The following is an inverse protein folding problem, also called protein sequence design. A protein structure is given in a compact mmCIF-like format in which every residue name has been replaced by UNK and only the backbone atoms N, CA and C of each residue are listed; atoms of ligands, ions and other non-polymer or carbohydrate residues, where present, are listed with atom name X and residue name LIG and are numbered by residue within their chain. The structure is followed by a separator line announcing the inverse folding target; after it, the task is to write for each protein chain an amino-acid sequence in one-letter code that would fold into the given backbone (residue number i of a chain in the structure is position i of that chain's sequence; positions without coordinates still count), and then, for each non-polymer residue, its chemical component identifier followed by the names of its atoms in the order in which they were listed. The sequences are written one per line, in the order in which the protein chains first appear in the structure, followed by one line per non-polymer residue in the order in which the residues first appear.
data_IF_516773043228
#
_entry.id   IF_516773043228
#
_cell.length_a   1.000
_cell.length_b   1.000
_cell.length_c   1.000
_cell.angle_alpha   90.00
_cell.angle_beta   90.00
_cell.angle_gamma   90.00
#
_symmetry.space_group_name_H-M   'P 1'
#
loop_
_entity.id
_entity.type
_entity.pdbx_description
1 polymer ?
#
# COMPACT_ATOMS: atom_id res chain seq x y z
N UNK A 1 36.75 19.39 -10.11
CA UNK A 1 37.51 18.33 -10.97
C UNK A 1 38.94 17.98 -9.82
N UNK A 2 39.00 17.20 -9.37
CA UNK A 2 40.48 17.31 -8.88
C UNK A 2 41.34 16.49 -9.97
N UNK A 3 42.40 16.82 -10.66
CA UNK A 3 43.09 16.19 -11.73
C UNK A 3 43.50 15.18 -10.78
N UNK A 4 43.19 13.46 -10.70
CA UNK A 4 44.37 12.57 -10.07
C UNK A 4 45.76 12.38 -10.69
N UNK A 5 46.77 12.48 -10.30
CA UNK A 5 48.26 12.67 -10.59
C UNK A 5 48.49 11.07 -11.11
N UNK A 6 48.96 11.53 -12.85
CA UNK A 6 49.22 10.50 -13.81
C UNK A 6 50.68 10.09 -13.55
N UNK A 7 50.30 8.79 -12.39
CA UNK A 7 51.72 7.70 -12.37
C UNK A 7 52.45 7.44 -13.44
N UNK A 8 53.67 7.92 -13.63
CA UNK A 8 54.28 7.10 -14.65
C UNK A 8 54.53 5.41 -15.32
N UNK A 9 53.85 5.65 -16.45
CA UNK A 9 53.57 4.12 -17.29
C UNK A 9 54.53 3.51 -16.39
N UNK A 10 54.64 2.31 -15.33
CA UNK A 10 55.51 1.07 -15.28
C UNK A 10 55.03 0.02 -16.34
N UNK A 11 56.06 -0.36 -16.77
CA UNK A 11 55.78 -1.47 -17.97
C UNK A 11 56.65 -2.95 -17.05
N UNK A 12 55.94 -4.18 -17.57
CA UNK A 12 56.92 -5.24 -16.81
C UNK A 12 57.93 -5.43 -17.70
N UNK A 13 58.97 -6.23 -17.40
CA UNK A 13 60.17 -6.93 -18.17
C UNK A 13 59.62 -7.87 -18.72
N UNK A 14 60.53 -8.19 -20.14
CA UNK A 14 60.14 -9.77 -20.99
C UNK A 14 60.44 -10.70 -19.80
N UNK A 15 60.38 -11.99 -20.37
CA UNK A 15 60.93 -12.72 -19.52
C UNK A 15 61.50 -13.32 -20.30
N UNK A 16 61.99 -13.09 -21.83
CA UNK A 16 63.07 -13.91 -22.64
C UNK A 16 64.12 -12.57 -22.68
N UNK A 17 63.90 -11.82 -22.51
CA UNK A 17 64.61 -10.42 -22.72
C UNK A 17 64.84 -9.20 -21.30
N UNK A 18 65.12 -9.53 -20.41
CA UNK A 18 65.03 -8.68 -18.74
C UNK A 18 65.41 -7.74 -19.38
N UNK A 19 65.65 -7.50 -20.25
CA UNK A 19 66.38 -5.86 -20.78
C UNK A 19 65.26 -5.21 -20.94
N UNK A 20 64.19 -5.90 -22.22
CA UNK A 20 63.41 -5.00 -22.63
C UNK A 20 61.97 -5.31 -22.36
N UNK A 21 61.41 -4.27 -22.10
CA UNK A 21 60.05 -3.95 -21.47
C UNK A 21 58.84 -4.46 -22.91
N UNK A 22 57.48 -5.08 -21.99
CA UNK A 22 56.68 -5.06 -22.78
C UNK A 22 56.01 -4.23 -23.43
N UNK A 23 56.09 -4.10 -24.93
CA UNK A 23 55.51 -2.87 -25.50
C UNK A 23 54.04 -2.87 -26.37
N UNK A 24 54.40 -4.40 -26.63
CA UNK A 24 53.10 -4.76 -27.84
C UNK A 24 52.20 -5.96 -27.04
N UNK A 25 51.38 -5.95 -28.05
CA UNK A 25 50.69 -7.31 -27.87
C UNK A 25 50.20 -7.79 -28.45
N UNK A 26 49.67 -9.39 -29.33
CA UNK A 26 49.03 -10.08 -30.25
C UNK A 26 47.88 -9.91 -29.62
N UNK A 27 46.97 -9.84 -30.64
CA UNK A 27 45.21 -9.52 -30.71
C UNK A 27 45.06 -11.17 -31.42
N UNK A 28 45.55 -11.51 -32.04
CA UNK A 28 44.86 -12.92 -32.42
C UNK A 28 43.86 -13.83 -31.17
N UNK A 29 43.12 -14.07 -31.63
CA UNK A 29 42.27 -14.69 -30.71
C UNK A 29 43.21 -16.17 -29.82
N UNK A 30 43.45 -16.99 -30.42
CA UNK A 30 44.16 -18.03 -30.40
C UNK A 30 45.74 -17.75 -29.97
N UNK A 31 46.38 -16.70 -29.95
CA UNK A 31 47.72 -16.22 -29.20
C UNK A 31 47.91 -15.19 -27.89
N UNK A 32 47.13 -14.01 -27.99
CA UNK A 32 47.09 -13.55 -27.04
C UNK A 32 48.33 -13.30 -26.12
N UNK A 33 49.26 -12.87 -27.17
CA UNK A 33 50.82 -12.89 -25.77
C UNK A 33 51.13 -11.73 -25.78
N UNK A 34 51.87 -10.98 -24.45
CA UNK A 34 52.33 -9.70 -24.56
C UNK A 34 54.00 -10.25 -25.10
N UNK A 35 54.48 -9.06 -25.99
CA UNK A 35 55.76 -9.11 -26.40
C UNK A 35 56.74 -7.64 -26.12
N UNK A 36 57.66 -7.58 -26.29
CA UNK A 36 58.83 -7.16 -26.36
C UNK A 36 58.95 -6.86 -27.80
N UNK A 37 59.81 -5.57 -27.84
CA UNK A 37 60.48 -5.04 -29.30
C UNK A 37 61.17 -6.57 -29.96
N UNK A 38 61.55 -7.61 -29.48
CA UNK A 38 62.21 -8.40 -29.88
C UNK A 38 61.76 -9.23 -29.97
N UNK A 39 61.10 -10.13 -29.24
CA UNK A 39 60.02 -10.98 -29.26
C UNK A 39 59.26 -10.79 -30.29
N UNK A 40 58.79 -9.69 -30.63
CA UNK A 40 57.83 -9.53 -31.81
C UNK A 40 57.61 -9.77 -33.51
N UNK A 41 59.24 -9.70 -33.71
CA UNK A 41 59.89 -10.16 -35.04
C UNK A 41 59.74 -11.96 -34.97
N UNK A 42 60.49 -12.68 -33.80
CA UNK A 42 59.84 -13.41 -33.76
C UNK A 42 58.61 -14.48 -33.96
N UNK A 43 57.65 -13.64 -33.45
CA UNK A 43 56.44 -14.29 -33.07
C UNK A 43 55.10 -13.47 -34.43
N UNK A 44 55.97 -12.97 -35.21
CA UNK A 44 55.40 -12.95 -36.72
C UNK A 44 55.94 -13.94 -37.49
N UNK A 45 56.81 -13.98 -37.54
CA UNK A 45 57.58 -15.21 -38.09
C UNK A 45 56.50 -16.57 -37.90
N UNK A 46 56.38 -17.04 -36.78
CA UNK A 46 55.45 -18.24 -35.82
C UNK A 46 54.18 -17.94 -36.50
N UNK A 47 53.46 -16.97 -36.39
CA UNK A 47 52.01 -16.48 -37.72
C UNK A 47 52.45 -17.00 -38.70
N UNK A 48 52.72 -16.39 -39.48
CA UNK A 48 53.31 -16.51 -41.12
C UNK A 48 53.75 -17.88 -41.17
N UNK A 49 54.67 -18.92 -40.39
CA UNK A 49 54.60 -20.16 -40.59
C UNK A 49 53.75 -21.17 -40.03
N UNK A 50 52.88 -20.55 -39.40
CA UNK A 50 51.70 -21.20 -38.76
C UNK A 50 50.22 -20.81 -39.99
N UNK A 51 50.74 -20.35 -40.89
CA UNK A 51 49.29 -19.59 -41.83
C UNK A 51 48.48 -18.36 -40.80
N UNK A 52 48.73 -17.88 -40.24
CA UNK A 52 47.94 -17.72 -38.78
C UNK A 52 48.10 -15.98 -39.32
N UNK A 53 47.48 -14.64 -39.18
CA UNK A 53 47.53 -13.36 -39.41
C UNK A 53 48.27 -12.91 -37.80
N UNK A 54 48.88 -12.19 -37.74
CA UNK A 54 49.75 -11.97 -36.44
C UNK A 54 48.85 -10.11 -36.36
N UNK A 55 48.16 -10.08 -35.55
CA UNK A 55 47.20 -9.06 -35.02
C UNK A 55 48.41 -8.48 -33.70
N UNK A 56 49.27 -7.20 -34.43
CA UNK A 56 49.52 -6.57 -33.05
C UNK A 56 49.57 -5.07 -32.85
N UNK A 57 49.24 -4.90 -31.50
CA UNK A 57 48.94 -3.58 -31.54
C UNK A 57 50.12 -2.94 -30.10
N UNK A 58 50.07 -1.96 -29.91
CA UNK A 58 50.72 -1.26 -27.92
C UNK A 58 50.09 -1.12 -27.26
N UNK A 59 50.62 -1.84 -26.17
CA UNK A 59 50.03 -1.74 -24.86
C UNK A 59 48.94 -0.90 -24.74
N UNK A 60 49.47 0.40 -24.30
CA UNK A 60 48.21 1.48 -24.52
C UNK A 60 47.09 1.22 -25.38
N UNK A 61 47.40 0.98 -26.86
CA UNK A 61 46.22 0.90 -27.55
C UNK A 61 45.35 -0.22 -27.14
N UNK A 62 46.12 -1.42 -26.23
CA UNK A 62 45.02 -2.40 -26.15
C UNK A 62 44.35 -2.37 -24.51
N UNK A 63 45.13 -1.50 -23.69
CA UNK A 63 44.83 -0.99 -22.57
C UNK A 63 43.46 -0.41 -23.00
N UNK A 64 43.67 0.72 -23.42
CA UNK A 64 42.10 1.83 -23.70
C UNK A 64 40.99 1.09 -24.57
N UNK A 65 41.62 0.28 -25.09
CA UNK A 65 40.48 -0.76 -25.80
C UNK A 65 39.92 -1.86 -24.81
N UNK A 66 40.63 -2.42 -24.08
CA UNK A 66 39.93 -2.90 -22.80
C UNK A 66 39.27 -1.81 -21.62
N UNK A 67 39.92 -0.83 -21.27
CA UNK A 67 39.35 -0.01 -20.70
C UNK A 67 37.62 0.21 -20.96
N UNK A 68 37.85 0.13 -22.12
CA UNK A 68 36.05 0.69 -22.68
C UNK A 68 35.39 -0.08 -22.91
N UNK A 69 36.24 -1.38 -23.19
CA UNK A 69 35.18 -2.63 -23.17
C UNK A 69 34.70 -2.84 -21.49
N UNK A 70 35.28 -3.25 -20.59
CA UNK A 70 35.16 -2.95 -19.02
C UNK A 70 34.20 -1.93 -18.57
N UNK A 71 34.41 -0.43 -19.20
CA UNK A 71 33.45 0.48 -18.72
C UNK A 71 32.37 0.48 -19.75
N UNK A 72 32.12 -0.23 -20.59
CA UNK A 72 30.64 -0.33 -21.69
C UNK A 72 30.05 -1.47 -20.82
N UNK A 73 30.66 -2.56 -19.79
CA UNK A 73 30.08 -3.68 -19.71
C UNK A 73 29.48 -3.02 -18.26
N UNK A 74 30.16 -2.49 -17.62
CA UNK A 74 30.17 -1.62 -16.25
C UNK A 74 28.56 -1.04 -16.23
N UNK A 75 28.52 -0.01 -17.42
CA UNK A 75 27.31 0.61 -17.93
C UNK A 75 25.78 0.08 -18.21
N UNK A 76 25.91 -1.34 -18.88
CA UNK A 76 24.95 -2.42 -18.67
C UNK A 76 24.60 -2.94 -18.00
N UNK A 77 25.63 -3.08 -16.68
CA UNK A 77 25.11 -3.97 -15.13
C UNK A 77 25.07 -2.75 -14.26
N UNK A 78 24.86 -1.71 -14.83
CA UNK A 78 24.38 -0.47 -13.89
C UNK A 78 23.35 -0.32 -14.17
N UNK A 79 22.79 -0.48 -15.73
CA UNK A 79 21.52 -0.75 -16.21
C UNK A 79 20.21 -1.80 -15.67
N UNK A 80 21.05 -3.04 -15.51
CA UNK A 80 20.01 -3.88 -15.29
C UNK A 80 20.27 -3.73 -13.66
N UNK A 81 20.98 -3.35 -12.85
CA UNK A 81 21.01 -3.16 -11.54
C UNK A 81 19.70 -2.33 -11.46
N UNK A 82 19.65 -0.99 -12.14
CA UNK A 82 18.54 0.18 -12.11
C UNK A 82 17.57 -0.85 -12.18
N UNK A 83 16.87 -1.52 -13.01
CA UNK A 83 15.95 -1.97 -13.76
C UNK A 83 15.24 -3.43 -12.28
N UNK A 84 16.35 -3.93 -11.91
CA UNK A 84 16.44 -4.68 -10.72
C UNK A 84 15.66 -3.88 -9.63
N UNK A 85 16.41 -3.21 -9.16
CA UNK A 85 16.17 -1.99 -8.05
C UNK A 85 14.80 -1.74 -8.03
N UNK A 86 14.11 -1.58 -9.21
CA UNK A 86 12.62 -0.90 -9.27
C UNK A 86 11.75 -2.08 -9.19
N UNK A 87 12.08 -3.45 -8.98
CA UNK A 87 10.83 -4.04 -8.98
C UNK A 87 11.18 -5.28 -7.22
N UNK A 88 12.65 -4.72 -6.92
CA UNK A 88 13.47 -5.28 -5.52
C UNK A 88 12.55 -4.54 -4.33
N UNK A 89 12.07 -2.94 -4.54
CA UNK A 89 11.56 -2.10 -3.74
C UNK A 89 10.25 -2.98 -3.35
N UNK A 90 10.23 -3.53 -3.12
CA UNK A 90 8.91 -4.93 -2.87
C UNK A 90 8.27 -4.59 -1.58
N UNK A 91 8.35 -3.49 -0.84
CA UNK A 91 7.67 -2.50 -0.02
C UNK A 91 7.07 -1.89 -0.21
N UNK A 92 7.40 -1.19 -1.39
CA UNK A 92 6.97 0.19 -1.75
C UNK A 92 6.26 0.46 -3.05
N UNK A 93 5.88 -0.87 -3.99
CA UNK A 93 5.55 -0.76 -4.67
C UNK A 93 3.93 -0.28 -5.10
N UNK A 94 3.62 0.95 -5.44
CA UNK A 94 2.03 1.47 -5.41
C UNK A 94 1.36 0.32 -5.63
N UNK A 95 1.30 -0.72 -6.15
CA UNK A 95 0.72 -1.89 -6.80
C UNK A 95 0.24 -2.51 -4.83
N UNK A 96 1.04 -2.61 -4.21
CA UNK A 96 1.17 -3.11 -2.63
C UNK A 96 -0.39 -2.02 -1.92
N UNK A 97 0.38 -0.56 -1.85
CA UNK A 97 -0.56 0.38 -1.16
C UNK A 97 -1.82 0.34 -1.86
N UNK A 98 -1.78 0.04 -2.87
CA UNK A 98 -3.63 -0.05 -4.04
C UNK A 98 -4.04 -1.25 -3.40
N UNK A 99 -3.70 -2.76 -3.14
CA UNK A 99 -3.95 -3.83 -2.78
C UNK A 99 -4.53 -3.52 -1.07
N UNK A 100 -3.74 -3.02 -0.53
CA UNK A 100 -4.06 -2.40 0.78
C UNK A 100 -5.24 -1.80 0.55
N UNK A 101 -4.96 -0.73 0.28
CA UNK A 101 -6.35 0.37 -0.18
C UNK A 101 -7.25 -0.11 -0.57
N UNK A 102 -7.73 -1.38 -1.56
CA UNK A 102 -8.87 -2.25 -1.68
C UNK A 102 -9.44 -2.68 -0.78
N UNK A 103 -8.66 -3.48 -0.23
CA UNK A 103 -8.54 -4.26 1.41
C UNK A 103 -9.66 -3.25 2.05
N UNK A 104 -8.84 -1.83 2.82
CA UNK A 104 -9.49 -0.98 3.50
C UNK A 104 -10.83 -0.55 2.62
N UNK A 105 -10.82 -0.85 1.75
CA UNK A 105 -11.83 -0.13 1.05
C UNK A 105 -12.97 -1.34 1.55
N UNK A 106 -12.65 -2.43 0.76
CA UNK A 106 -14.14 -3.55 1.09
C UNK A 106 -14.40 -3.63 2.61
N UNK A 107 -13.50 -3.63 3.57
CA UNK A 107 -13.92 -3.76 4.93
C UNK A 107 -14.81 -2.65 5.29
N UNK A 108 -14.43 -1.39 4.96
CA UNK A 108 -15.27 -0.14 5.16
C UNK A 108 -16.50 -0.54 5.10
N UNK A 109 -16.95 -1.02 3.48
CA UNK A 109 -18.47 -1.44 2.84
C UNK A 109 -19.16 -2.15 3.55
N UNK A 110 -18.14 -3.45 4.29
CA UNK A 110 -19.05 -4.46 4.65
C UNK A 110 -18.96 -4.07 6.11
N UNK A 111 -18.36 -3.26 6.77
CA UNK A 111 -18.97 -2.99 7.90
C UNK A 111 -20.00 -1.77 8.39
N UNK A 112 -20.13 -0.79 6.73
CA UNK A 112 -21.31 0.01 6.79
C UNK A 112 -22.66 -0.75 6.47
N UNK A 113 -22.36 -2.09 5.43
CA UNK A 113 -23.53 -2.67 4.99
C UNK A 113 -24.19 -3.54 6.53
N UNK A 114 -23.41 -4.15 7.22
CA UNK A 114 -23.98 -4.82 8.12
C UNK A 114 -24.70 -3.64 9.18
N UNK A 115 -23.78 -2.53 9.11
CA UNK A 115 -24.34 -1.52 10.47
C UNK A 115 -25.53 -1.32 9.95
N UNK A 116 -25.74 -1.09 8.77
CA UNK A 116 -27.09 0.17 7.83
C UNK A 116 -28.56 -1.78 7.68
N UNK A 117 -27.82 -2.46 7.81
CA UNK A 117 -28.75 -3.57 8.11
C UNK A 117 -28.90 -3.76 9.01
N UNK A 118 -28.36 -3.96 10.28
CA UNK A 118 -28.71 -3.76 11.75
C UNK A 118 -29.62 -2.82 12.40
N UNK A 119 -29.71 -1.47 12.16
CA UNK A 119 -29.59 -0.25 12.22
C UNK A 119 -31.78 -0.13 11.29
N UNK A 120 -31.71 -1.11 10.33
CA UNK A 120 -32.84 -1.37 9.46
C UNK A 120 -33.82 -2.63 10.41
N UNK A 121 -33.08 -3.28 11.09
CA UNK A 121 -33.79 -4.45 11.68
C UNK A 121 -34.18 -3.78 13.40
N UNK A 122 -33.36 -2.57 13.78
CA UNK A 122 -33.27 -2.12 14.80
C UNK A 122 -34.95 -1.08 14.33
N UNK A 123 -34.82 -0.67 13.50
CA UNK A 123 -36.33 0.19 13.09
C UNK A 123 -37.76 -0.51 13.16
N UNK A 124 -37.55 -1.87 12.63
CA UNK A 124 -38.41 -2.44 12.01
C UNK A 124 -38.85 -3.29 13.33
N UNK A 125 -37.76 -3.33 14.42
CA UNK A 125 -38.36 -4.03 15.98
C UNK A 125 -38.84 -3.17 16.60
N UNK A 126 -38.44 -1.33 16.52
CA UNK A 126 -39.28 -0.37 17.11
C UNK A 126 -40.33 -0.25 16.53
N UNK A 127 -40.52 -0.39 14.79
CA UNK A 127 -42.02 -0.04 14.62
C UNK A 127 -43.21 -0.97 14.97
N UNK A 128 -42.58 -2.52 15.26
CA UNK A 128 -43.50 -3.22 15.28
C UNK A 128 -43.62 -3.52 16.98
N UNK A 129 -42.97 -3.05 18.02
CA UNK A 129 -43.44 -2.52 19.17
C UNK A 129 -44.30 -1.50 19.39
N UNK A 130 -43.94 -0.34 18.39
CA UNK A 130 -45.19 0.84 18.46
C UNK A 130 -46.23 0.27 18.18
N UNK A 131 -46.35 -0.75 17.03
CA UNK A 131 -47.73 -0.73 16.30
C UNK A 131 -48.35 -2.17 17.54
N UNK A 132 -47.63 -2.61 18.17
CA UNK A 132 -47.46 -3.34 19.22
C UNK A 132 -48.87 -2.71 20.51
N UNK A 133 -47.96 -1.69 21.23
CA UNK A 133 -48.50 -0.93 22.32
C UNK A 133 -49.98 0.40 21.21
N UNK A 134 -49.63 0.47 20.23
CA UNK A 134 -50.47 1.09 19.68
C UNK A 134 -52.25 0.67 19.36
N UNK A 135 -51.83 -0.90 19.47
CA UNK A 135 -53.11 -1.83 18.95
C UNK A 135 -54.13 -1.43 20.21
N UNK A 136 -53.64 -1.19 21.50
CA UNK A 136 -54.66 -2.01 21.94
C UNK A 136 -54.39 -0.60 23.48
N UNK A 137 -54.44 0.15 23.50
CA UNK A 137 -54.20 1.76 24.51
C UNK A 137 -55.38 1.62 25.31
N UNK A 138 -54.94 1.13 26.28
CA UNK A 138 -55.86 1.63 27.67
C UNK A 138 -56.83 0.11 27.91
N UNK A 139 -56.86 -1.21 26.82
CA UNK A 139 -57.50 -1.88 27.55
C UNK A 139 -57.26 -2.98 28.77
N UNK A 140 -55.77 -2.90 28.92
CA UNK A 140 -55.25 -2.69 30.14
C UNK A 140 -55.34 -1.84 31.22
N UNK A 141 -55.64 -0.95 31.21
CA UNK A 141 -56.54 0.07 32.09
C UNK A 141 -57.57 -0.23 32.34
N UNK A 142 -58.49 -0.38 31.40
CA UNK A 142 -59.50 -0.58 31.77
C UNK A 142 -59.68 -2.07 32.11
N UNK A 143 -59.56 -3.02 31.90
CA UNK A 143 -59.52 -4.18 32.56
C UNK A 143 -59.17 -3.79 34.43
N UNK A 144 -57.92 -3.38 34.23
CA UNK A 144 -57.24 -3.02 36.07
C UNK A 144 -58.32 -2.30 36.67
N UNK A 145 -58.82 -1.24 35.69
CA UNK A 145 -60.39 -0.43 36.77
C UNK A 145 -61.53 -1.44 36.80
N UNK A 146 -61.98 -2.13 35.79
CA UNK A 146 -62.89 -3.14 35.93
C UNK A 146 -62.58 -3.94 37.62
N UNK A 147 -61.35 -4.69 37.43
CA UNK A 147 -60.94 -5.57 38.27
C UNK A 147 -60.89 -4.68 39.59
N UNK A 148 -60.32 -3.48 39.82
CA UNK A 148 -60.20 -2.93 40.93
C UNK A 148 -61.84 -2.76 41.54
N UNK A 149 -62.61 -2.18 40.58
CA UNK A 149 -64.07 -1.99 40.91
C UNK A 149 -64.79 -3.15 41.90
N UNK A 150 -64.34 -4.02 41.18
CA UNK A 150 -65.03 -5.62 42.03
C UNK A 150 -64.25 -5.85 43.00
N UNK A 151 -62.88 -5.67 43.36
CA UNK A 151 -62.47 -5.67 44.64
C UNK A 151 -62.86 -4.96 45.46
N UNK A 152 -62.34 -3.59 45.00
CA UNK A 152 -63.50 -2.54 46.11
C UNK A 152 -64.67 -2.75 46.51
N UNK A 153 -65.53 -3.51 45.78
CA UNK A 153 -67.40 -3.76 46.36
C UNK A 153 -66.71 -4.93 46.98
N UNK A 154 -66.35 -6.08 47.10
CA UNK A 154 -66.10 -7.14 47.82
C UNK A 154 -65.23 -6.56 49.31
N UNK A 155 -64.23 -5.72 49.33
CA UNK A 155 -63.65 -5.42 50.54
C UNK A 155 -64.94 -4.72 51.07
N UNK A 156 -65.73 -3.78 50.75
CA UNK A 156 -66.94 -3.08 51.51
C UNK A 156 -67.44 -4.09 51.60
N UNK A 157 -68.33 -5.18 51.50
CA UNK A 157 -68.96 -6.00 51.83
C UNK A 157 -68.52 -6.47 52.75
N UNK A 158 -67.11 -7.13 52.44
CA UNK A 158 -66.10 -8.13 53.66
C UNK A 158 -66.29 -6.90 55.19
N UNK A 159 -65.91 -5.58 55.02
CA UNK A 159 -65.69 -4.71 55.92
C UNK A 159 -67.32 -4.63 56.52
N UNK A 160 -68.26 -4.38 55.29
CA UNK A 160 -69.83 -4.45 56.03
C UNK A 160 -70.34 -5.75 56.95
N UNK A 161 -69.40 -6.86 56.79
CA UNK A 161 -69.85 -8.19 57.30
C UNK A 161 -68.89 -8.28 58.61
N UNK A 162 -67.75 -7.73 58.81
CA UNK A 162 -67.34 -7.62 59.83
C UNK A 162 -67.55 -6.83 60.65
N UNK A 163 -68.33 -5.35 60.76
CA UNK A 163 -69.11 -3.84 61.53
C UNK A 163 -69.67 -4.73 62.36
N UNK A 164 -69.43 -4.67 63.42
CA UNK A 164 -70.74 -4.00 64.30
C UNK A 164 -72.17 -4.76 64.20
N UNK A 165 -72.61 -3.90 63.08
CA UNK A 165 -73.66 -3.55 62.88
C UNK A 165 -73.84 -4.42 61.33
N UNK A 166 -73.31 -5.86 61.66
CA UNK A 166 -73.29 -6.75 60.27
C UNK A 166 -74.24 -7.20 59.89
N UNK A 167 -75.78 -7.43 60.25
CA UNK A 167 -76.92 -7.91 60.51
C UNK A 167 -77.44 -7.35 59.18
N UNK A 168 -77.34 -6.05 58.91
CA UNK A 168 -78.07 -5.34 57.96
C UNK A 168 -76.86 -5.63 56.55
N UNK A 169 -75.91 -5.83 56.50
CA UNK A 169 -74.30 -6.43 55.34
C UNK A 169 -75.26 -7.75 55.05
N UNK A 170 -75.13 -8.77 55.88
CA UNK A 170 -76.12 -10.02 55.97
C UNK A 170 -77.53 -10.14 54.91
N UNK A 171 -78.09 -9.17 55.34
CA UNK A 171 -79.75 -9.29 54.73
C UNK A 171 -79.04 -8.39 53.29
N UNK A 172 -78.31 -7.82 53.11
CA UNK A 172 -77.87 -7.13 51.35
C UNK A 172 -77.55 -8.14 50.85
N UNK A 173 -76.72 -8.99 51.08
CA UNK A 173 -75.60 -9.85 50.63
C UNK A 173 -76.45 -10.86 50.22
N UNK A 174 -77.54 -11.46 51.01
CA UNK A 174 -78.48 -12.55 50.93
C UNK A 174 -79.54 -12.33 49.82
N UNK A 175 -80.26 -11.27 49.49
CA UNK A 175 -81.18 -10.47 48.54
C UNK A 175 -80.78 -9.95 47.58
N UNK A 176 -79.78 -9.39 47.58
CA UNK A 176 -78.88 -8.81 46.56
C UNK A 176 -78.56 -9.76 45.45
N UNK A 177 -79.08 -9.72 43.95
CA UNK A 177 -78.46 -11.11 42.98
C UNK A 177 -77.34 -10.10 42.73
N UNK A 178 -76.50 -11.45 42.92
CA UNK A 178 -74.96 -10.97 42.54
C UNK A 178 -74.95 -11.41 41.06
N UNK A 179 -74.87 -9.96 40.19
CA UNK A 179 -74.87 -9.56 38.60
C UNK A 179 -73.07 -9.02 38.81
N UNK A 180 -72.71 -10.38 39.69
CA UNK A 180 -70.96 -9.47 39.54
C UNK A 180 -70.49 -10.90 37.97
N UNK A 181 -70.41 -10.34 37.05
CA UNK A 181 -70.35 -10.70 35.60
C UNK A 181 -68.59 -11.29 35.61
N UNK A 182 -68.50 -12.32 36.79
CA UNK A 182 -66.94 -12.48 36.96
C UNK A 182 -66.33 -13.81 35.69
N UNK A 183 -67.44 -14.02 35.30
CA UNK A 183 -67.45 -15.14 34.10
C UNK A 183 -66.91 -14.34 33.21
N UNK A 184 -68.04 -13.52 32.67
CA UNK A 184 -67.45 -12.35 31.32
C UNK A 184 -66.38 -11.47 31.48
N UNK A 185 -65.74 -10.99 33.10
CA UNK A 185 -64.44 -10.24 33.31
C UNK A 185 -63.07 -11.21 32.96
N UNK A 186 -63.75 -12.91 33.74
CA UNK A 186 -62.10 -13.60 33.49
C UNK A 186 -62.18 -13.84 31.87
N UNK A 187 -63.31 -14.19 31.37
CA UNK A 187 -63.37 -14.16 29.83
C UNK A 187 -62.84 -12.94 28.70
N UNK A 188 -62.72 -11.72 29.17
CA UNK A 188 -62.43 -10.72 29.29
C UNK A 188 -60.83 -10.65 29.31
N UNK A 189 -60.36 -10.70 30.27
CA UNK A 189 -58.86 -11.43 30.36
C UNK A 189 -58.16 -11.80 29.95
N UNK A 190 -58.86 -13.49 29.60
CA UNK A 190 -58.23 -14.29 28.92
C UNK A 190 -57.96 -13.98 27.47
N UNK A 191 -59.30 -12.81 26.75
CA UNK A 191 -59.17 -12.65 25.19
C UNK A 191 -57.78 -11.83 25.29
N UNK A 192 -58.01 -11.06 26.44
CA UNK A 192 -56.51 -9.42 26.38
C UNK A 192 -55.23 -10.37 26.03
N UNK A 193 -54.97 -11.23 27.62
CA UNK A 193 -54.21 -11.68 27.51
C UNK A 193 -53.71 -13.03 26.11
N UNK A 194 -54.78 -13.51 25.72
CA UNK A 194 -54.31 -14.09 24.19
C UNK A 194 -54.12 -13.52 23.08
N UNK A 195 -54.64 -12.21 23.28
CA UNK A 195 -54.89 -11.72 21.91
C UNK A 195 -52.76 -10.53 22.32
N UNK A 196 -52.97 -10.49 23.22
CA UNK A 196 -51.53 -9.85 23.92
C UNK A 196 -49.73 -11.33 23.26
N UNK A 197 -50.40 -12.61 23.80
CA UNK A 197 -49.48 -13.40 23.27
C UNK A 197 -49.38 -13.50 22.15
N UNK A 198 -50.63 -13.53 21.33
CA UNK A 198 -50.66 -13.92 19.61
C UNK A 198 -50.04 -12.84 18.84
N UNK A 199 -49.56 -11.22 19.75
CA UNK A 199 -48.72 -10.42 18.97
C UNK A 199 -47.04 -9.96 19.35
N UNK A 200 -47.02 -11.21 20.52
CA UNK A 200 -45.60 -11.38 21.11
C UNK A 200 -44.44 -11.36 19.80
N UNK A 201 -43.30 -11.06 19.75
CA UNK A 201 -42.32 -11.48 18.63
C UNK A 201 -41.43 -11.92 19.06
N UNK A 202 -40.47 -12.64 18.81
CA UNK A 202 -38.94 -12.78 19.39
C UNK A 202 -38.13 -12.52 17.41
N UNK A 203 -36.99 -12.34 18.27
CA UNK A 203 -35.79 -12.14 16.84
C UNK A 203 -35.17 -13.71 16.89
N UNK A 204 -34.95 -14.79 15.97
CA UNK A 204 -34.74 -15.77 15.99
C UNK A 204 -32.89 -15.29 15.20
N UNK A 205 -32.29 -16.09 15.50
CA UNK A 205 -30.84 -15.95 15.30
C UNK A 205 -30.47 -17.18 14.57
N UNK A 206 -30.49 -16.93 13.25
CA UNK A 206 -30.03 -18.70 12.40
C UNK A 206 -28.67 -19.23 11.95
N UNK A 207 -27.99 -19.42 12.89
CA UNK A 207 -26.25 -19.98 12.85
C UNK A 207 -25.97 -20.32 11.45
N UNK A 208 -26.73 -20.74 11.14
CA UNK A 208 -26.58 -21.97 9.72
C UNK A 208 -26.40 -20.78 8.58
N UNK A 209 -27.36 -20.20 8.58
CA UNK A 209 -27.22 -18.53 7.40
C UNK A 209 -25.65 -18.00 7.31
N UNK A 210 -25.46 -17.99 8.88
CA UNK A 210 -23.90 -17.60 8.85
C UNK A 210 -22.49 -18.16 8.37
N UNK A 211 -22.71 -19.24 8.01
CA UNK A 211 -21.82 -19.80 7.38
C UNK A 211 -21.97 -19.62 5.56
N UNK A 212 -23.05 -19.29 5.18
CA UNK A 212 -23.45 -19.12 3.83
C UNK A 212 -23.25 -17.35 4.10
N UNK A 213 -22.99 -16.65 4.57
CA UNK A 213 -22.51 -15.18 4.31
C UNK A 213 -21.00 -15.20 4.09
N UNK A 214 -20.25 -16.43 4.89
CA UNK A 214 -18.71 -16.77 4.62
C UNK A 214 -18.43 -16.87 3.07
N UNK A 215 -19.25 -17.77 2.46
CA UNK A 215 -19.26 -18.23 1.15
C UNK A 215 -20.15 -17.47 0.06
N UNK A 216 -20.32 -16.33 0.36
CA UNK A 216 -20.33 -15.18 -0.53
C UNK A 216 -19.75 -14.02 -0.72
N UNK A 217 -19.34 -13.87 1.06
CA UNK A 217 -17.63 -12.98 0.97
C UNK A 217 -16.59 -13.66 -0.05
N UNK A 218 -16.49 -14.90 0.03
CA UNK A 218 -15.52 -15.46 -0.75
C UNK A 218 -15.46 -14.76 -2.70
N UNK A 219 -16.85 -15.07 -2.64
CA UNK A 219 -17.47 -15.18 -4.11
C UNK A 219 -17.42 -12.90 -4.58
N UNK A 220 -17.17 -12.49 -3.13
CA UNK A 220 -17.03 -10.79 -3.15
C UNK A 220 -15.71 -10.31 -3.37
N UNK A 221 -14.73 -11.21 -2.96
CA UNK A 221 -13.28 -10.60 -3.23
C UNK A 221 -12.38 -12.00 -3.88
N UNK A 222 -11.91 -11.66 -4.82
CA UNK A 222 -10.96 -12.47 -5.40
C UNK A 222 -9.29 -11.95 -5.45
N UNK A 223 -8.66 -13.26 -4.89
CA UNK A 223 -6.95 -12.35 -5.31
C UNK A 223 -6.40 -13.32 -6.93
N UNK A 224 -6.64 -12.25 -7.47
CA UNK A 224 -5.82 -12.88 -8.80
C UNK A 224 -4.38 -12.24 -9.25
N UNK A 225 -3.65 -13.16 -9.35
CA UNK A 225 -2.31 -12.75 -10.07
C UNK A 225 -2.27 -12.22 -10.96
N UNK A 226 -1.02 -10.99 -11.07
CA UNK A 226 -1.22 -9.89 -12.28
C UNK A 226 0.41 -10.21 -12.81
N UNK A 227 -0.20 -10.55 -13.90
CA UNK A 227 1.08 -10.64 -14.64
C UNK A 227 1.40 -9.33 -15.30
N UNK A 228 2.88 -8.68 -14.54
CA UNK A 228 3.87 -7.63 -14.61
C UNK A 228 5.16 -7.86 -15.88
N UNK A 229 4.90 -8.80 -16.59
CA UNK A 229 5.54 -9.15 -17.70
C UNK A 229 5.52 -7.56 -18.48
N UNK A 230 4.57 -7.45 -19.04
CA UNK A 230 4.38 -6.22 -19.91
C UNK A 230 4.83 -4.57 -18.83
N UNK A 231 4.71 -4.89 -17.98
CA UNK A 231 5.22 -3.44 -17.35
C UNK A 231 6.89 -3.50 -17.03
N UNK A 232 7.49 -5.04 -16.80
CA UNK A 232 8.44 -4.93 -16.95
C UNK A 232 8.99 -4.95 -18.35
N UNK A 233 8.84 -4.70 -19.59
CA UNK A 233 9.12 -4.60 -20.53
C UNK A 233 9.11 -3.36 -20.85
N UNK A 234 7.98 -2.28 -20.72
CA UNK A 234 7.81 -0.88 -20.48
C UNK A 234 8.94 -0.77 -20.28
N UNK A 235 9.15 -0.69 -18.78
CA UNK A 235 9.84 -0.06 -18.18
C UNK A 235 11.67 -0.30 -17.99
N UNK A 236 11.89 -1.56 -18.80
CA UNK A 236 13.25 -2.01 -19.04
C UNK A 236 13.30 -0.88 -20.59
N UNK A 237 12.36 -0.97 -21.20
CA UNK A 237 12.46 -0.21 -22.53
C UNK A 237 12.83 1.41 -22.34
N UNK A 238 12.24 2.13 -21.70
CA UNK A 238 12.45 3.42 -20.73
C UNK A 238 13.93 3.71 -20.43
N UNK A 239 14.09 2.89 -19.43
CA UNK A 239 15.77 3.05 -19.03
C UNK A 239 16.63 2.87 -19.93
N UNK A 240 16.50 1.96 -20.85
CA UNK A 240 17.24 2.12 -22.09
C UNK A 240 17.10 2.99 -23.20
N UNK A 241 15.87 3.49 -23.62
CA UNK A 241 15.76 4.40 -24.16
C UNK A 241 16.32 6.06 -23.85
N UNK A 242 16.19 6.10 -22.46
CA UNK A 242 16.92 7.25 -21.65
C UNK A 242 18.12 7.16 -21.33
N UNK A 243 18.70 6.40 -21.57
CA UNK A 243 20.40 6.15 -21.37
C UNK A 243 21.18 6.23 -22.77
N UNK A 244 20.55 5.86 -24.14
CA UNK A 244 20.52 6.18 -25.17
C UNK A 244 20.47 7.81 -25.40
N UNK A 245 19.90 8.06 -24.96
CA UNK A 245 19.62 9.78 -25.40
C UNK A 245 20.64 10.66 -24.81
N UNK A 246 20.76 9.93 -23.37
CA UNK A 246 22.48 10.94 -22.64
C UNK A 246 23.64 10.18 -23.52
N UNK A 247 23.50 9.16 -23.56
CA UNK A 247 24.95 8.55 -24.48
C UNK A 247 25.10 9.68 -25.62
N UNK A 248 24.29 9.86 -26.65
CA UNK A 248 24.04 10.81 -27.53
C UNK A 248 24.57 12.45 -27.32
N UNK A 249 23.94 12.37 -26.23
CA UNK A 249 24.38 14.05 -25.59
C UNK A 249 25.48 14.16 -25.66
N UNK A 250 26.45 12.89 -24.90
CA UNK A 250 28.01 13.25 -24.44
C UNK A 250 28.59 13.09 -25.96
N UNK A 251 27.88 12.05 -27.16
CA UNK A 251 29.23 12.18 -28.07
C UNK A 251 28.90 13.51 -28.94
N UNK A 252 27.56 14.32 -28.89
CA UNK A 252 27.71 15.21 -29.78
C UNK A 252 28.42 16.26 -28.55
N UNK A 253 28.23 16.95 -27.44
CA UNK A 253 29.77 17.33 -26.58
C UNK A 253 31.31 17.26 -27.03
N UNK A 254 31.54 15.63 -27.01
CA UNK A 254 32.56 15.43 -27.73
C UNK A 254 33.56 16.11 -29.03
N UNK A 255 32.33 15.68 -29.98
CA UNK A 255 32.67 15.84 -31.02
C UNK A 255 32.68 17.30 -31.64
N UNK A 256 31.79 18.34 -30.68
CA UNK A 256 31.54 19.99 -30.70
C UNK A 256 33.31 20.11 -30.06
N UNK A 257 34.08 19.79 -29.37
CA UNK A 257 34.87 20.03 -28.80
C UNK A 257 36.57 19.50 -29.55
N UNK A 258 35.66 18.10 -30.25
CA UNK A 258 37.29 17.90 -31.42
C UNK A 258 37.37 19.07 -32.35
N UNK A 259 35.79 19.20 -33.08
CA UNK A 259 35.81 20.40 -34.32
C UNK A 259 36.92 21.65 -34.11
N UNK A 260 36.15 22.01 -32.49
CA UNK A 260 36.94 23.64 -32.14
C UNK A 260 38.49 23.22 -32.04
N UNK A 261 38.94 22.47 -31.69
CA UNK A 261 40.36 21.91 -31.35
C UNK A 261 40.78 21.93 -33.14
N UNK A 262 40.48 21.58 -33.91
CA UNK A 262 41.20 21.08 -35.44
C UNK A 262 41.23 22.42 -36.08
N UNK A 263 39.86 22.88 -35.75
CA UNK A 263 39.44 24.53 -35.92
C UNK A 263 40.57 26.07 -35.41
N UNK A 264 40.70 25.61 -34.08
CA UNK A 264 42.06 25.86 -33.56
C UNK A 264 43.19 26.19 -34.11
N UNK A 265 43.54 24.63 -34.63
CA UNK A 265 44.82 24.80 -35.12
C UNK A 265 45.09 25.14 -36.17
N UNK A 266 44.02 24.88 -37.54
CA UNK A 266 44.12 25.41 -38.59
C UNK A 266 44.44 27.07 -38.51
N UNK A 267 43.59 27.48 -37.87
CA UNK A 267 44.03 29.34 -37.59
C UNK A 267 45.38 29.36 -36.94
N UNK A 268 45.77 28.66 -36.28
CA UNK A 268 47.39 29.04 -35.38
C UNK A 268 48.44 28.69 -37.09
N UNK A 269 48.15 27.73 -37.81
CA UNK A 269 48.64 27.34 -39.10
C UNK A 269 48.67 28.60 -40.04
N UNK A 270 47.56 29.45 -40.20
CA UNK A 270 47.45 30.37 -40.91
C UNK A 270 48.43 32.30 -40.73
N UNK A 271 47.94 31.80 -39.40
CA UNK A 271 48.92 33.12 -38.57
C UNK A 271 50.55 32.95 -39.05
N UNK A 272 50.84 31.53 -38.67
CA UNK A 272 52.60 30.95 -38.91
C UNK A 272 52.79 31.67 -40.56
N UNK A 273 51.96 31.18 -41.04
CA UNK A 273 52.33 31.92 -42.98
C UNK A 273 52.59 33.41 -43.43
N UNK A 274 51.49 34.20 -42.07
CA UNK A 274 51.84 35.48 -42.51
C UNK A 274 53.31 36.37 -42.20
N UNK A 275 54.38 36.07 -40.94
CA UNK A 275 54.89 36.50 -40.55
C UNK A 275 56.18 36.17 -41.06
N UNK A 276 56.65 37.02 -42.27
CA UNK A 276 57.55 36.98 -43.26
C UNK A 276 57.61 38.75 -43.82
N UNK A 277 57.36 39.41 -42.44
CA UNK A 277 57.70 40.98 -42.86
C UNK A 277 58.05 41.78 -41.71
N UNK A 278 58.65 42.39 -41.37
CA UNK A 278 58.78 42.94 -40.05
C UNK A 278 58.66 44.53 -40.54
N UNK A 279 57.69 45.41 -40.26
CA UNK A 279 57.18 46.37 -39.86
C UNK A 279 56.99 47.12 -38.15
N UNK A 280 57.24 48.27 -37.75
CA UNK A 280 57.60 48.66 -36.91
C UNK A 280 57.03 49.42 -36.53
N UNK A 281 56.25 49.45 -35.07
CA UNK A 281 55.84 50.34 -34.06
C UNK A 281 54.10 50.08 -33.64
N UNK A 282 54.00 50.33 -32.20
CA UNK A 282 53.27 51.34 -31.54
C UNK A 282 52.23 50.66 -30.75
N UNK A 283 51.73 50.94 -29.44
CA UNK A 283 50.60 51.33 -28.49
C UNK A 283 49.48 50.37 -28.52
N UNK A 284 49.19 49.12 -27.35
CA UNK A 284 48.36 49.59 -26.55
C UNK A 284 46.87 50.35 -26.74
N UNK A 285 45.56 50.20 -26.54
CA UNK A 285 45.47 49.76 -25.19
C UNK A 285 44.37 48.49 -24.71
N UNK A 286 43.96 47.82 -23.62
CA UNK A 286 43.44 47.24 -22.67
C UNK A 286 42.03 47.81 -22.99
N UNK A 287 40.96 46.71 -23.20
CA UNK A 287 39.54 46.55 -23.05
C UNK A 287 39.31 45.63 -21.82
N UNK A 288 38.89 46.12 -20.31
CA UNK A 288 38.18 45.19 -19.80
C UNK A 288 36.45 44.80 -20.01
N UNK A 289 36.24 43.42 -19.76
CA UNK A 289 35.09 42.82 -20.03
C UNK A 289 34.78 42.45 -18.62
N UNK A 290 33.56 42.69 -18.25
CA UNK A 290 33.02 42.53 -16.96
C UNK A 290 31.86 41.20 -17.02
N UNK A 291 32.06 40.11 -16.24
CA UNK A 291 31.04 39.14 -15.91
C UNK A 291 30.64 38.88 -14.77
N UNK A 292 29.39 39.51 -14.32
CA UNK A 292 28.16 39.32 -13.37
C UNK A 292 27.88 37.85 -13.89
N UNK A 293 28.15 37.03 -12.63
CA UNK A 293 27.49 35.38 -12.91
C UNK A 293 26.41 35.56 -11.67
N UNK A 294 25.45 35.89 -11.44
CA UNK A 294 23.83 35.26 -11.11
C UNK A 294 23.96 33.75 -10.89
N UNK A 295 24.07 33.59 -10.04
CA UNK A 295 23.23 32.10 -9.06
C UNK A 295 22.74 31.99 -7.70
N UNK A 296 21.70 32.09 -7.31
CA UNK A 296 21.05 31.88 -6.17
C UNK A 296 20.92 30.50 -6.00
N UNK A 297 21.39 30.19 -4.41
CA UNK A 297 20.51 28.48 -4.49
C UNK A 297 19.38 28.80 -3.03
N UNK A 298 18.25 27.68 -3.71
CA UNK A 298 17.49 27.50 -2.50
C UNK A 298 17.70 26.02 -1.56
N UNK A 299 17.90 25.75 -0.81
CA UNK A 299 17.78 25.04 0.51
C UNK A 299 16.54 25.07 0.73
N UNK A 300 15.55 23.25 0.58
CA UNK A 300 14.06 23.12 0.84
C UNK A 300 14.99 22.17 1.97
N UNK A 301 14.75 22.27 3.15
CA UNK A 301 14.35 20.94 4.14
C UNK A 301 13.32 20.69 4.45
N UNK A 302 12.78 19.61 3.61
CA UNK A 302 11.28 18.91 4.58
C UNK A 302 11.33 18.03 5.47
N UNK A 303 11.38 18.34 6.62
CA UNK A 303 11.17 17.95 8.13
C UNK A 303 10.18 17.11 8.24
N UNK A 304 9.68 15.82 8.49
CA UNK A 304 8.29 14.93 8.45
C UNK A 304 8.57 14.03 9.47
N UNK A 305 8.13 14.25 10.53
CA UNK A 305 7.89 13.10 10.98
C UNK A 305 7.05 13.23 12.57
N UNK A 306 6.01 12.42 12.08
CA UNK A 306 4.57 11.61 12.89
C UNK A 306 4.79 10.67 13.43
N UNK A 307 4.77 10.72 14.88
CA UNK A 307 4.66 9.83 16.35
C UNK A 307 3.06 9.75 16.26
N UNK A 308 2.46 8.04 15.88
CA UNK A 308 1.05 7.99 16.65
C UNK A 308 0.98 7.42 17.98
N UNK A 309 0.06 7.36 18.48
CA UNK A 309 -0.93 7.09 19.53
C UNK A 309 -0.94 5.84 19.90
N UNK A 310 -0.22 5.16 21.17
CA UNK A 310 -0.66 3.87 21.37
C UNK A 310 -1.91 4.08 22.37
N UNK A 311 -2.87 3.06 21.88
CA UNK A 311 -4.25 3.12 22.43
C UNK A 311 -4.09 1.15 23.01
N UNK A 312 -3.92 1.09 24.31
CA UNK A 312 -4.17 -0.13 25.15
C UNK A 312 -5.84 -0.33 25.40
N UNK A 313 -6.43 -1.62 24.29
CA UNK A 313 -7.72 -2.13 25.47
C UNK A 313 -7.52 -3.79 25.08
N UNK A 314 -7.27 -4.23 26.60
CA UNK A 314 -7.94 -5.90 26.52
C UNK A 314 -8.83 -6.07 27.81
N UNK A 315 -9.78 -7.04 27.64
CA UNK A 315 -10.42 -7.61 28.80
C UNK A 315 -11.57 -7.39 29.24
N UNK A 316 -12.44 -7.71 28.61
CA UNK A 316 -13.96 -7.94 29.59
C UNK A 316 -14.53 -8.96 28.78
N UNK A 317 -14.73 -10.05 27.76
CA UNK A 317 -15.96 -10.75 26.86
C UNK A 317 -16.30 -11.62 27.96
N UNK A 318 -15.14 -12.49 28.94
CA UNK A 318 -15.54 -13.33 29.50
C UNK A 318 -16.90 -13.26 30.40
N UNK A 319 -17.30 -11.80 30.78
CA UNK A 319 -18.54 -11.60 32.05
C UNK A 319 -19.90 -11.49 31.83
N UNK A 320 -20.03 -11.03 30.06
CA UNK A 320 -20.77 -10.83 29.46
C UNK A 320 -22.30 -12.45 29.06
N UNK A 321 -21.28 -13.56 29.21
CA UNK A 321 -21.74 -14.78 28.43
C UNK A 321 -22.05 -15.87 29.72
N UNK A 322 -21.23 -15.46 30.82
CA UNK A 322 -21.44 -15.87 32.20
C UNK A 322 -23.04 -15.80 32.84
N UNK A 323 -23.39 -14.75 32.97
CA UNK A 323 -24.43 -13.87 32.76
C UNK A 323 -25.89 -13.56 32.13
N UNK A 324 -25.65 -14.42 30.59
CA UNK A 324 -26.56 -14.55 30.44
C UNK A 324 -27.61 -16.05 30.28
N UNK A 325 -26.23 -16.92 30.31
CA UNK A 325 -26.54 -18.23 30.61
C UNK A 325 -27.12 -18.10 32.23
N UNK A 326 -26.71 -17.47 33.21
CA UNK A 326 -27.51 -17.73 34.25
C UNK A 326 -29.41 -17.26 34.36
N UNK A 327 -28.77 -16.09 33.51
CA UNK A 327 -30.61 -16.18 33.35
C UNK A 327 -31.41 -16.74 32.27
N UNK A 328 -30.80 -17.57 31.67
CA UNK A 328 -31.66 -18.40 30.40
C UNK A 328 -32.28 -19.70 31.96
N UNK A 329 -31.06 -19.85 32.90
CA UNK A 329 -31.61 -20.76 33.80
C UNK A 329 -32.77 -20.53 34.25
N UNK A 330 -32.89 -19.37 35.20
CA UNK A 330 -33.72 -18.58 35.90
C UNK A 330 -35.16 -18.82 34.97
N UNK A 331 -35.25 -18.24 33.51
CA UNK A 331 -36.47 -18.45 33.07
C UNK A 331 -36.90 -19.77 32.60
N UNK A 332 -36.10 -20.94 32.62
CA UNK A 332 -36.78 -22.29 32.52
C UNK A 332 -37.44 -22.75 33.71
N UNK A 333 -36.22 -22.22 35.11
CA UNK A 333 -37.23 -22.49 36.33
C UNK A 333 -38.49 -22.17 36.49
N UNK A 334 -39.53 -20.94 35.91
CA UNK A 334 -40.40 -20.55 36.11
C UNK A 334 -41.16 -20.51 34.83
N UNK A 335 -40.71 -21.51 33.87
CA UNK A 335 -41.74 -21.31 32.35
C UNK A 335 -41.74 -22.82 32.14
N UNK A 336 -40.79 -23.60 32.78
CA UNK A 336 -40.34 -25.24 32.24
C UNK A 336 -41.02 -26.56 33.39
#
# INVERSE_FOLDING_TARGET
MQQQPQLAPTYEKCPTHPINDIVLFCLNDECKEPLCKECCKLHIQQHNQQGTPAIIDTVDSVREMLFNDVHNLKIKFEEEREILHHFSDGEHSQLIKSIHGKIEQVKKNLHQLINDYCDQLEKEVQKRIHQHKAAHPGEKKELHHKLNTVINSLDQQEKGLQSQKYIKSCLILLFEKKDHDLEGLSLDIDNALKHYLQNMFDICIHNDKFDKINDVLREYVEIHQVNLGEELENYTQQIRENKKIQGIQQQQYQNKQQQQYQNQQQFQQSIKKQELNPIISQTIPQTKQNYQSIYDIPHNQLNIHSSLQQSRLGSNSKNYENRLQQNNEKLKQYYG
#
